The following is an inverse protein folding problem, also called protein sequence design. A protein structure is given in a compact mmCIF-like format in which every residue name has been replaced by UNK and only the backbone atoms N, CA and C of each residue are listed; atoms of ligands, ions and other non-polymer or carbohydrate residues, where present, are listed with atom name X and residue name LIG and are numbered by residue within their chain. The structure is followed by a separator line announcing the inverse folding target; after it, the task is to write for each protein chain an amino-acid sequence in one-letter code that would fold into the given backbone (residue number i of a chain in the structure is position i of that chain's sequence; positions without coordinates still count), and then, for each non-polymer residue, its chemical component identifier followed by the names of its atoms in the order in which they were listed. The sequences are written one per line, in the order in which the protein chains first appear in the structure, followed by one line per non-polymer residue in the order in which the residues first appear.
data_IF_753312247951
#
_entry.id   IF_753312247951
#
_cell.length_a   1.000
_cell.length_b   1.000
_cell.length_c   1.000
_cell.angle_alpha   90.00
_cell.angle_beta   90.00
_cell.angle_gamma   90.00
#
_symmetry.space_group_name_H-M   'P 1'
#
loop_
_entity.id
_entity.type
_entity.pdbx_description
1 polymer ?
#
# COMPACT_ATOMS: atom_id res chain seq x y z
N UNK A 1 -6.17 -24.98 -5.01
CA UNK A 1 -6.42 -24.03 -4.01
C UNK A 1 -6.99 -23.21 -5.01
N UNK A 2 -7.38 -22.22 -4.72
CA UNK A 2 -8.27 -21.04 -5.26
C UNK A 2 -8.25 -20.46 -6.49
N UNK A 3 -9.28 -20.63 -7.16
CA UNK A 3 -8.98 -20.42 -8.87
C UNK A 3 -9.53 -18.70 -9.47
N UNK A 4 -9.98 -17.98 -8.45
CA UNK A 4 -10.72 -16.61 -8.18
C UNK A 4 -10.11 -16.51 -7.01
N UNK A 5 -10.49 -14.99 -7.14
CA UNK A 5 -10.55 -14.17 -5.80
C UNK A 5 -11.66 -13.00 -5.65
N UNK A 6 -12.15 -12.15 -4.63
CA UNK A 6 -13.44 -12.05 -4.32
C UNK A 6 -13.81 -10.85 -5.84
N UNK A 7 -12.63 -10.10 -5.99
CA UNK A 7 -13.39 -8.56 -7.05
C UNK A 7 -13.41 -9.10 -7.99
N UNK A 8 -12.57 -10.60 -8.78
CA UNK A 8 -13.20 -11.03 -10.06
C UNK A 8 -14.09 -11.67 -10.34
N UNK A 9 -14.83 -12.06 -9.86
CA UNK A 9 -16.37 -12.24 -9.30
C UNK A 9 -16.95 -11.54 -10.46
N UNK A 10 -18.25 -11.64 -11.12
CA UNK A 10 -18.94 -11.20 -11.79
C UNK A 10 -20.33 -11.71 -12.29
N UNK A 11 -21.02 -10.73 -12.52
CA UNK A 11 -22.55 -11.85 -13.38
C UNK A 11 -22.23 -13.38 -14.48
N UNK A 12 -21.02 -12.89 -15.17
CA UNK A 12 -20.70 -14.09 -16.48
C UNK A 12 -20.30 -15.19 -15.14
N UNK A 13 -19.83 -15.15 -13.98
CA UNK A 13 -19.54 -16.32 -13.03
C UNK A 13 -20.67 -17.26 -12.43
N UNK A 14 -22.10 -16.54 -12.56
CA UNK A 14 -23.41 -17.14 -12.19
C UNK A 14 -23.47 -18.15 -12.87
N UNK A 15 -23.62 -19.46 -12.34
CA UNK A 15 -23.85 -21.44 -12.43
C UNK A 15 -22.48 -21.88 -12.38
N UNK A 16 -21.23 -21.27 -12.07
CA UNK A 16 -19.95 -21.57 -12.43
C UNK A 16 -19.22 -22.12 -10.87
N UNK A 17 -18.80 -23.25 -10.86
CA UNK A 17 -17.88 -23.54 -9.92
C UNK A 17 -16.62 -22.84 -9.43
N UNK A 18 -16.60 -22.71 -8.62
CA UNK A 18 -15.26 -21.53 -7.85
C UNK A 18 -14.89 -21.75 -6.71
N UNK A 19 -13.66 -21.87 -6.58
CA UNK A 19 -12.69 -22.27 -5.44
C UNK A 19 -12.22 -20.87 -4.80
N UNK A 20 -12.31 -20.62 -3.58
CA UNK A 20 -11.73 -19.46 -2.88
C UNK A 20 -11.36 -19.73 -1.92
N UNK A 21 -10.36 -19.24 -1.39
CA UNK A 21 -9.53 -18.88 0.01
C UNK A 21 -9.85 -17.71 1.05
N UNK A 22 -10.10 -17.17 2.04
CA UNK A 22 -9.65 -16.19 2.58
C UNK A 22 -10.30 -16.10 3.98
N UNK A 23 -10.21 -15.36 4.57
CA UNK A 23 -10.66 -14.77 6.06
C UNK A 23 -12.30 -14.76 6.14
N UNK A 24 -12.74 -15.77 7.27
CA UNK A 24 -14.04 -15.14 7.95
C UNK A 24 -14.32 -13.69 8.69
N UNK A 25 -14.76 -12.83 7.75
CA UNK A 25 -14.95 -11.44 8.31
C UNK A 25 -16.37 -11.28 9.53
N UNK A 26 -17.38 -12.07 9.09
CA UNK A 26 -18.51 -11.92 9.84
C UNK A 26 -19.55 -13.60 9.42
N UNK A 27 -19.81 -14.21 10.61
CA UNK A 27 -20.74 -15.26 10.52
C UNK A 27 -21.98 -14.72 11.24
N UNK A 28 -22.97 -14.84 10.04
CA UNK A 28 -24.38 -14.69 10.98
C UNK A 28 -25.34 -15.65 10.46
N UNK A 29 -26.12 -16.27 11.71
CA UNK A 29 -27.11 -17.46 11.22
C UNK A 29 -28.39 -16.78 11.39
N UNK A 30 -29.34 -16.61 10.37
CA UNK A 30 -30.47 -16.72 9.75
C UNK A 30 -31.75 -17.54 9.70
N UNK A 31 -32.63 -17.94 10.06
CA UNK A 31 -33.59 -18.45 9.60
C UNK A 31 -32.82 -20.29 9.76
N UNK A 32 -31.88 -20.90 10.22
CA UNK A 32 -31.39 -21.46 10.07
C UNK A 32 -30.19 -22.04 9.13
N UNK A 33 -30.36 -20.82 7.89
CA UNK A 33 -28.90 -20.80 7.16
C UNK A 33 -27.49 -19.67 7.77
N UNK A 34 -26.72 -20.22 7.38
CA UNK A 34 -25.11 -19.93 8.06
C UNK A 34 -25.05 -18.96 6.56
N UNK A 35 -25.02 -17.43 7.07
CA UNK A 35 -24.24 -16.44 5.98
C UNK A 35 -23.04 -16.26 6.67
N UNK A 36 -22.10 -16.27 5.65
CA UNK A 36 -20.47 -15.35 6.02
C UNK A 36 -19.75 -14.90 4.65
N UNK A 37 -19.68 -13.38 5.42
CA UNK A 37 -18.55 -12.51 4.76
C UNK A 37 -17.61 -13.55 4.72
N UNK A 38 -17.11 -13.91 3.38
CA UNK A 38 -15.44 -13.90 3.46
C UNK A 38 -14.65 -12.67 2.39
N UNK A 39 -13.50 -12.77 3.09
CA UNK A 39 -12.73 -11.06 2.77
C UNK A 39 -11.46 -12.30 2.59
N UNK A 40 -10.83 -11.60 0.88
CA UNK A 40 -9.29 -11.81 0.38
C UNK A 40 -9.17 -10.64 0.88
N UNK A 41 -7.71 -10.77 -0.06
CA UNK A 41 -7.18 -9.16 -0.06
C UNK A 41 -7.20 -7.89 -1.12
N UNK A 42 -8.72 -8.49 -2.17
CA UNK A 42 -9.14 -7.83 -3.45
C UNK A 42 -10.63 -7.32 -3.09
N UNK A 43 -11.53 -7.88 -1.69
CA UNK A 43 -12.50 -7.36 -1.26
C UNK A 43 -13.57 -8.66 -0.64
N UNK A 44 -14.34 -8.47 -0.68
CA UNK A 44 -16.03 -9.52 0.05
C UNK A 44 -16.46 -10.57 -1.02
N UNK A 45 -17.10 -11.40 -0.50
CA UNK A 45 -17.91 -12.36 -0.93
C UNK A 45 -18.88 -12.99 0.04
N UNK A 46 -20.31 -12.93 -0.32
CA UNK A 46 -21.12 -13.79 0.97
C UNK A 46 -20.61 -15.19 0.34
N UNK A 47 -20.67 -15.72 1.27
CA UNK A 47 -20.91 -17.56 1.07
C UNK A 47 -22.28 -17.87 2.07
N UNK A 48 -23.15 -19.20 1.74
CA UNK A 48 -24.13 -19.40 2.03
C UNK A 48 -23.91 -20.80 2.28
N UNK A 49 -24.50 -21.54 3.74
CA UNK A 49 -24.48 -22.96 3.66
C UNK A 49 -25.59 -23.06 4.50
N UNK A 50 -27.29 -23.60 3.84
CA UNK A 50 -27.93 -24.10 4.30
C UNK A 50 -27.66 -25.49 4.55
N UNK A 51 -28.84 -26.24 5.95
CA UNK A 51 -28.92 -27.70 6.48
C UNK A 51 -28.95 -28.59 5.65
N UNK A 52 -29.74 -28.11 4.31
CA UNK A 52 -29.85 -29.20 3.20
C UNK A 52 -28.55 -29.39 2.52
N UNK A 53 -27.57 -28.42 2.14
CA UNK A 53 -26.53 -28.80 1.94
C UNK A 53 -25.23 -29.72 2.43
N UNK A 54 -25.74 -30.65 3.40
CA UNK A 54 -25.26 -31.35 3.99
C UNK A 54 -24.81 -31.67 5.44
N UNK A 55 -25.26 -32.22 6.21
CA UNK A 55 -25.28 -31.68 7.88
C UNK A 55 -23.44 -31.47 8.61
N UNK A 56 -22.47 -32.36 8.40
CA UNK A 56 -21.24 -32.07 8.37
C UNK A 56 -20.97 -30.61 7.97
N UNK A 57 -21.27 -30.27 6.73
CA UNK A 57 -20.78 -28.84 6.24
C UNK A 57 -21.84 -28.05 7.33
N UNK A 58 -22.94 -28.28 7.30
CA UNK A 58 -23.63 -27.08 8.16
C UNK A 58 -22.53 -27.02 9.28
N UNK A 59 -23.12 -28.06 10.66
CA UNK A 59 -22.02 -28.34 11.46
C UNK A 59 -20.31 -28.25 11.46
N UNK A 60 -19.62 -27.99 10.58
CA UNK A 60 -18.20 -27.40 10.46
C UNK A 60 -18.60 -25.78 10.42
N UNK A 61 -19.67 -25.01 9.66
CA UNK A 61 -19.91 -23.83 9.09
C UNK A 61 -20.51 -23.36 11.01
N UNK A 62 -21.01 -23.81 11.81
CA UNK A 62 -21.62 -23.14 13.12
C UNK A 62 -20.36 -23.11 13.80
N UNK A 63 -19.57 -23.72 13.69
CA UNK A 63 -17.65 -23.50 14.43
C UNK A 63 -16.92 -22.56 14.57
N UNK A 64 -17.25 -22.15 13.17
CA UNK A 64 -16.11 -21.09 12.36
C UNK A 64 -16.53 -19.70 13.34
N UNK A 65 -15.45 -19.06 13.05
CA UNK A 65 -14.91 -17.43 14.35
C UNK A 65 -14.64 -17.22 13.26
N UNK A 66 -14.43 -15.47 13.21
CA UNK A 66 -14.40 -14.65 12.92
C UNK A 66 -12.95 -14.37 12.62
N UNK A 67 -12.32 -14.38 11.55
CA UNK A 67 -10.75 -14.43 10.89
C UNK A 67 -10.36 -15.87 11.11
N UNK A 68 -10.82 -16.72 11.19
CA UNK A 68 -10.55 -18.61 10.60
C UNK A 68 -10.53 -18.37 9.30
N UNK A 69 -9.32 -18.89 8.47
CA UNK A 69 -8.77 -18.93 7.63
C UNK A 69 -9.48 -20.10 6.66
N UNK A 70 -10.03 -20.16 5.78
CA UNK A 70 -10.90 -21.15 5.18
C UNK A 70 -11.01 -21.03 3.76
N UNK A 71 -10.69 -22.35 3.02
CA UNK A 71 -11.49 -22.76 1.56
C UNK A 71 -12.55 -23.00 1.14
N UNK A 72 -13.37 -22.72 0.32
CA UNK A 72 -14.50 -23.05 0.12
C UNK A 72 -14.53 -23.37 -1.29
N UNK A 73 -15.43 -24.26 -1.67
CA UNK A 73 -16.31 -24.65 -2.57
C UNK A 73 -17.12 -24.61 -3.03
N UNK A 74 -18.14 -24.05 -4.33
CA UNK A 74 -19.35 -23.88 -4.61
C UNK A 74 -20.03 -23.13 -5.81
N UNK A 75 -20.76 -23.01 -6.36
CA UNK A 75 -21.57 -22.20 -7.29
C UNK A 75 -21.80 -21.34 -7.14
N UNK A 76 -21.83 -20.29 -7.90
CA UNK A 76 -21.94 -18.48 -7.54
C UNK A 76 -23.59 -18.88 -8.16
N UNK A 77 -24.27 -17.94 -7.22
CA UNK A 77 -25.81 -17.48 -7.53
C UNK A 77 -25.66 -16.20 -7.54
N UNK A 78 -26.61 -15.47 -8.07
CA UNK A 78 -27.40 -14.47 -7.49
C UNK A 78 -28.16 -14.49 -6.36
N UNK A 79 -27.96 -13.11 -5.57
CA UNK A 79 -28.66 -12.73 -4.25
C UNK A 79 -30.02 -12.60 -4.74
N UNK A 80 -30.85 -12.44 -3.69
CA UNK A 80 -32.45 -12.43 -4.15
C UNK A 80 -32.23 -10.54 -3.93
N UNK A 81 -33.40 -10.21 -4.72
CA UNK A 81 -33.22 -8.61 -5.19
C UNK A 81 -33.40 -7.80 -3.54
N UNK A 82 -33.85 -8.22 -3.07
CA UNK A 82 -34.02 -8.05 -0.98
C UNK A 82 -33.07 -8.22 -0.20
N UNK A 83 -31.93 -8.67 -0.89
CA UNK A 83 -30.61 -9.18 0.02
C UNK A 83 -29.23 -8.98 -0.71
N UNK A 84 -29.52 -7.60 -1.85
CA UNK A 84 -28.41 -7.43 -2.68
C UNK A 84 -27.88 -5.70 -1.60
N UNK A 85 -26.26 -5.91 -1.50
CA UNK A 85 -25.53 -4.71 -0.60
C UNK A 85 -24.53 -3.93 -2.01
N UNK A 86 -25.40 -3.12 -2.28
CA UNK A 86 -25.12 -2.00 -3.41
C UNK A 86 -23.26 -1.39 -2.55
N UNK A 87 -22.74 -1.38 -1.39
CA UNK A 87 -21.80 -1.49 -0.76
C UNK A 87 -20.40 -2.20 -1.11
N UNK A 88 -21.24 -3.47 -1.44
CA UNK A 88 -19.84 -3.73 -2.36
C UNK A 88 -19.81 -4.10 -3.65
N UNK A 89 -18.71 -4.59 -4.12
CA UNK A 89 -18.36 -5.16 -5.51
C UNK A 89 -18.86 -6.09 -6.06
N UNK A 90 -18.96 -7.12 -5.34
CA UNK A 90 -19.60 -8.32 -5.10
C UNK A 90 -21.14 -8.56 -4.90
N UNK A 91 -21.62 -7.25 -4.55
CA UNK A 91 -22.74 -7.42 -3.09
C UNK A 91 -24.37 -7.94 -4.39
N UNK A 92 -24.19 -8.01 -5.24
CA UNK A 92 -25.37 -9.15 -6.39
C UNK A 92 -24.87 -10.42 -6.40
N UNK A 93 -23.74 -10.75 -6.20
CA UNK A 93 -23.58 -12.17 -6.13
C UNK A 93 -23.58 -12.69 -4.36
N UNK A 94 -23.45 -14.44 -4.12
CA UNK A 94 -23.51 -15.18 -3.42
C UNK A 94 -22.74 -16.63 -3.96
N UNK A 95 -22.09 -16.98 -3.08
CA UNK A 95 -21.30 -18.51 -3.17
C UNK A 95 -22.30 -19.34 -2.54
N UNK A 96 -23.00 -20.00 -3.47
CA UNK A 96 -23.72 -21.12 -2.25
C UNK A 96 -22.82 -22.83 -1.95
N UNK A 97 -22.06 -22.89 -0.87
CA UNK A 97 -20.99 -23.67 -0.74
C UNK A 97 -21.37 -25.28 -0.58
N UNK A 98 -20.30 -25.73 -1.48
CA UNK A 98 -20.71 -27.47 -1.62
C UNK A 98 -19.57 -27.94 -0.77
N UNK A 99 -18.50 -27.53 -0.63
CA UNK A 99 -16.92 -28.20 0.22
C UNK A 99 -16.31 -26.59 1.12
N UNK A 100 -16.27 -26.95 2.34
CA UNK A 100 -15.77 -26.49 3.19
C UNK A 100 -14.31 -26.90 3.64
N UNK A 101 -13.21 -26.34 3.81
CA UNK A 101 -12.12 -26.90 4.42
C UNK A 101 -11.78 -25.58 5.44
N UNK A 102 -11.35 -25.99 6.50
CA UNK A 102 -10.61 -24.73 7.27
C UNK A 102 -8.98 -25.17 7.50
N UNK A 103 -8.25 -24.00 6.65
CA UNK A 103 -7.01 -24.32 6.57
C UNK A 103 -6.42 -23.48 7.83
N UNK A 104 -7.00 -22.80 8.58
CA UNK A 104 -6.28 -22.31 9.94
C UNK A 104 -7.71 -21.84 10.60
N UNK A 105 -7.82 -22.29 11.94
CA UNK A 105 -8.87 -22.23 12.76
C UNK A 105 -7.72 -21.11 14.06
N UNK A 106 -8.74 -20.24 14.16
CA UNK A 106 -8.65 -18.69 15.48
C UNK A 106 -8.25 -19.42 16.80
N UNK A 107 -7.29 -19.60 17.34
CA UNK A 107 -7.17 -20.19 18.78
C UNK A 107 -7.42 -19.22 19.76
N UNK A 108 -7.33 -17.72 19.66
CA UNK A 108 -7.34 -16.75 20.69
C UNK A 108 -7.80 -15.76 20.16
N UNK A 109 -8.46 -14.77 20.91
CA UNK A 109 -9.20 -13.78 20.23
C UNK A 109 -8.28 -12.86 20.36
N UNK A 110 -8.62 -11.50 18.68
CA UNK A 110 -7.53 -10.67 18.19
C UNK A 110 -7.41 -9.98 19.02
N UNK A 111 -6.63 -8.92 19.22
CA UNK A 111 -6.30 -8.08 20.13
C UNK A 111 -7.64 -6.77 20.05
N UNK A 112 -7.84 -6.69 18.68
CA UNK A 112 -8.60 -5.55 18.34
C UNK A 112 -9.64 -6.18 17.10
N UNK A 113 -10.58 -5.95 16.80
CA UNK A 113 -11.80 -6.12 15.61
C UNK A 113 -10.72 -5.61 14.50
N UNK A 114 -10.86 -6.30 13.17
CA UNK A 114 -10.30 -6.04 11.95
C UNK A 114 -11.47 -6.15 10.86
N UNK A 115 -12.58 -7.17 11.27
CA UNK A 115 -13.83 -6.55 10.06
C UNK A 115 -14.38 -5.22 10.36
N UNK A 116 -14.77 -4.75 8.95
CA UNK A 116 -15.20 -3.35 8.24
C UNK A 116 -16.10 -3.15 9.49
N UNK A 117 -17.27 -4.01 9.80
CA UNK A 117 -18.26 -4.38 10.77
C UNK A 117 -18.09 -3.98 11.69
N UNK A 118 -17.17 -4.22 12.63
CA UNK A 118 -16.76 -3.82 14.16
C UNK A 118 -15.45 -2.63 13.72
N UNK A 119 -15.84 -1.83 13.50
CA UNK A 119 -14.54 -0.61 13.38
C UNK A 119 -14.54 0.31 14.31
N UNK A 120 -13.79 0.04 15.61
CA UNK A 120 -13.80 0.60 16.68
C UNK A 120 -12.28 1.77 16.49
N UNK A 121 -12.95 2.18 17.50
CA UNK A 121 -11.57 3.33 17.51
C UNK A 121 -10.27 2.77 17.86
N UNK A 122 -9.41 2.04 17.98
CA UNK A 122 -8.15 1.29 18.24
C UNK A 122 -7.62 2.10 18.63
N UNK A 123 -6.96 2.08 19.84
CA UNK A 123 -5.69 3.18 19.93
C UNK A 123 -4.27 2.92 18.93
N UNK A 124 -3.65 4.37 18.92
CA UNK A 124 -2.54 4.19 17.59
C UNK A 124 -1.77 3.36 18.51
N UNK A 125 -1.25 3.20 19.38
CA UNK A 125 -0.11 2.14 20.31
C UNK A 125 -0.56 1.02 20.05
N UNK A 126 -1.61 0.28 20.06
CA UNK A 126 -2.15 -1.33 19.73
C UNK A 126 -2.03 -1.51 18.31
N UNK A 127 -2.38 -0.64 17.49
CA UNK A 127 -2.66 -1.02 16.14
C UNK A 127 -0.63 -0.92 15.23
N UNK A 128 -0.06 0.27 15.98
CA UNK A 128 1.47 0.24 15.55
C UNK A 128 1.99 -1.77 16.18
N UNK A 129 1.55 -1.71 17.61
CA UNK A 129 2.31 -2.66 18.12
C UNK A 129 2.02 -3.99 17.32
N UNK A 130 0.68 -4.58 16.74
CA UNK A 130 -0.12 -5.13 15.88
C UNK A 130 -0.62 -5.14 14.55
N UNK A 131 0.73 -4.43 13.91
CA UNK A 131 1.04 -3.66 12.44
C UNK A 131 0.00 -4.43 11.51
N UNK A 132 0.54 -5.61 11.57
CA UNK A 132 0.17 -6.73 10.68
C UNK A 132 -1.55 -7.54 10.63
N UNK A 133 -1.71 -7.06 11.67
CA UNK A 133 -3.54 -6.82 11.81
C UNK A 133 -4.13 -5.94 11.50
N UNK A 134 -3.64 -4.67 11.95
CA UNK A 134 -4.20 -3.15 11.04
C UNK A 134 -4.18 -3.30 9.85
N UNK A 135 -3.31 -3.79 8.81
CA UNK A 135 -3.16 -4.25 7.35
C UNK A 135 -4.54 -4.77 6.93
N UNK A 136 -5.27 -5.49 7.85
CA UNK A 136 -6.19 -6.45 7.17
C UNK A 136 -7.36 -5.39 7.05
N UNK A 137 -7.62 -3.79 7.67
CA UNK A 137 -8.17 -3.38 7.85
C UNK A 137 -8.54 -2.30 6.56
N UNK A 138 -7.83 -2.71 5.75
CA UNK A 138 -7.79 -1.99 4.57
C UNK A 138 -7.17 -0.80 3.90
N UNK A 139 -7.03 0.19 4.56
CA UNK A 139 -6.81 1.45 4.51
C UNK A 139 -5.19 1.55 4.44
N UNK A 140 -4.18 1.32 5.36
CA UNK A 140 -3.01 1.12 5.42
C UNK A 140 -2.77 0.01 3.97
N UNK A 141 -3.13 -1.04 3.66
CA UNK A 141 -3.13 -1.72 2.82
C UNK A 141 -2.72 -1.05 1.00
N UNK A 142 -4.12 -0.21 1.46
CA UNK A 142 -4.52 0.78 0.20
C UNK A 142 -3.00 1.52 -0.31
N UNK A 143 -2.64 2.20 1.50
CA UNK A 143 -1.45 3.00 1.02
C UNK A 143 -0.40 2.52 0.68
N UNK A 144 -0.09 1.04 0.75
CA UNK A 144 1.12 0.37 0.34
C UNK A 144 1.23 -0.35 -1.10
N UNK A 145 -0.44 -0.44 -1.49
CA UNK A 145 -0.40 -0.22 -2.88
C UNK A 145 -0.55 0.89 -3.85
N UNK A 146 -0.96 2.09 -3.22
CA UNK A 146 -0.74 3.80 -3.74
C UNK A 146 0.50 4.17 -4.06
N UNK A 147 1.80 3.31 -3.07
CA UNK A 147 3.03 3.58 -2.38
C UNK A 147 3.55 2.76 -3.95
N UNK A 148 3.10 1.68 -4.28
CA UNK A 148 3.41 0.79 -4.75
C UNK A 148 3.62 1.69 -6.50
N UNK A 149 2.40 1.93 -6.83
CA UNK A 149 1.91 2.45 -8.04
C UNK A 149 2.56 3.68 -8.12
N UNK A 150 2.80 4.71 -7.21
CA UNK A 150 3.45 5.86 -7.56
C UNK A 150 4.77 5.46 -7.94
N UNK A 151 5.77 4.39 -7.11
CA UNK A 151 7.06 4.00 -7.81
C UNK A 151 7.25 3.63 -9.28
N UNK A 152 5.56 2.77 -9.64
CA UNK A 152 6.03 2.23 -10.66
C UNK A 152 5.84 2.96 -11.95
N UNK A 153 5.06 4.15 -11.91
CA UNK A 153 4.54 5.42 -12.46
C UNK A 153 5.71 6.35 -12.80
N UNK A 154 6.35 6.33 -11.52
CA UNK A 154 7.60 6.98 -11.25
C UNK A 154 9.14 6.05 -12.49
N UNK A 155 8.92 5.52 -12.05
CA UNK A 155 10.38 4.23 -13.05
C UNK A 155 9.72 4.16 -14.42
N UNK A 156 8.14 4.38 -15.01
CA UNK A 156 7.80 4.26 -16.54
C UNK A 156 8.28 5.22 -17.22
N UNK A 157 8.12 6.63 -16.28
CA UNK A 157 8.31 7.67 -17.16
C UNK A 157 9.89 8.07 -17.20
N UNK A 158 10.63 7.84 -16.12
CA UNK A 158 12.23 8.21 -16.18
C UNK A 158 12.46 7.19 -17.37
N UNK A 159 12.65 5.78 -17.22
CA UNK A 159 12.77 5.01 -18.08
C UNK A 159 12.67 5.40 -19.53
N UNK A 160 11.37 5.74 -19.80
CA UNK A 160 10.88 6.70 -20.87
C UNK A 160 11.83 7.83 -21.31
N UNK A 161 12.13 8.10 -20.36
CA UNK A 161 13.38 9.85 -20.65
C UNK A 161 14.69 9.45 -20.86
N UNK A 162 14.73 8.06 -20.86
CA UNK A 162 16.41 7.43 -20.71
C UNK A 162 17.21 7.44 -19.76
N UNK A 163 16.66 7.57 -18.44
CA UNK A 163 16.91 7.19 -17.26
C UNK A 163 17.88 5.71 -16.99
N UNK A 164 18.53 6.34 -16.34
CA UNK A 164 19.51 4.86 -15.42
C UNK A 164 19.19 4.97 -13.92
N UNK A 165 18.41 3.68 -13.45
CA UNK A 165 17.99 3.29 -12.27
C UNK A 165 19.67 3.04 -11.82
N UNK A 166 20.21 3.22 -10.73
CA UNK A 166 21.45 3.10 -10.69
C UNK A 166 21.12 2.29 -8.91
N UNK A 167 21.38 1.44 -7.81
CA UNK A 167 21.30 1.44 -6.60
C UNK A 167 23.00 1.46 -5.91
N UNK A 168 22.83 2.60 -5.02
CA UNK A 168 24.01 3.30 -4.25
C UNK A 168 24.24 2.28 -3.00
N UNK A 169 25.27 2.33 -2.63
CA UNK A 169 25.73 1.32 -1.12
C UNK A 169 25.27 1.98 -0.22
N UNK A 170 24.47 1.11 1.16
CA UNK A 170 23.86 1.68 1.93
C UNK A 170 24.96 1.46 3.33
N UNK A 171 25.90 0.98 3.08
CA UNK A 171 27.32 1.08 4.61
C UNK A 171 28.32 2.01 3.57
N UNK A 172 28.70 3.29 3.99
CA UNK A 172 29.31 4.40 3.03
C UNK A 172 30.42 4.99 4.14
N UNK A 173 30.66 5.56 3.68
CA UNK A 173 31.69 6.52 4.90
C UNK A 173 31.05 7.68 5.18
N UNK A 174 31.20 8.32 6.27
CA UNK A 174 30.12 9.71 6.46
C UNK A 174 30.57 10.79 5.82
N UNK A 175 29.47 11.55 5.69
CA UNK A 175 29.66 12.62 4.71
C UNK A 175 29.08 14.00 5.65
N UNK A 176 29.38 14.73 5.27
CA UNK A 176 28.87 16.03 6.22
C UNK A 176 27.77 16.71 5.42
N UNK A 177 26.72 16.03 5.15
CA UNK A 177 25.10 16.96 4.52
C UNK A 177 24.35 17.77 5.29
N UNK A 178 24.61 17.10 6.39
CA UNK A 178 24.04 18.59 7.07
C UNK A 178 23.21 18.03 8.62
N UNK A 179 22.85 16.67 8.34
CA UNK A 179 22.17 15.69 9.71
C UNK A 179 23.52 15.18 9.93
N UNK A 180 23.17 15.03 11.68
CA UNK A 180 24.00 13.34 11.83
C UNK A 180 23.89 12.39 11.23
N UNK A 181 25.11 11.04 11.09
CA UNK A 181 25.20 10.03 10.25
C UNK A 181 24.77 8.83 11.69
N UNK A 182 23.51 8.39 11.03
CA UNK A 182 23.64 6.34 11.92
C UNK A 182 24.83 6.01 11.68
N UNK A 183 25.61 5.15 12.77
CA UNK A 183 26.55 4.99 12.31
C UNK A 183 26.61 3.44 12.88
N UNK A 184 26.91 2.57 12.19
CA UNK A 184 27.29 1.05 12.27
C UNK A 184 28.42 0.47 11.97
N UNK A 185 29.29 0.23 13.68
CA UNK A 185 30.31 -0.59 14.08
C UNK A 185 31.02 -1.65 12.78
N UNK A 186 31.96 -1.23 12.27
CA UNK A 186 33.21 -1.97 11.41
C UNK A 186 33.19 -3.23 11.75
N UNK A 187 32.86 -4.27 12.00
CA UNK A 187 33.25 -5.68 13.01
C UNK A 187 35.04 -6.34 12.54
N UNK A 188 35.30 -5.90 11.55
CA UNK A 188 36.51 -6.43 11.34
C UNK A 188 37.65 -5.20 11.37
N UNK A 189 37.00 -4.54 11.58
CA UNK A 189 38.29 -3.17 11.62
C UNK A 189 37.97 -2.24 13.01
N UNK A 190 38.99 -3.03 13.86
CA UNK A 190 38.67 -2.06 14.98
C UNK A 190 38.54 -0.39 15.64
N UNK A 191 37.59 0.23 16.11
CA UNK A 191 37.51 1.31 15.77
C UNK A 191 36.65 2.16 14.91
N UNK A 192 37.03 1.50 13.59
CA UNK A 192 35.75 2.21 12.65
C UNK A 192 34.61 1.76 12.64
N UNK A 193 33.99 2.79 11.69
CA UNK A 193 32.57 2.90 11.48
C UNK A 193 32.02 3.33 10.18
N UNK A 194 31.11 2.25 9.31
CA UNK A 194 30.42 2.85 8.66
C UNK A 194 29.17 3.47 8.51
N UNK A 195 29.06 4.53 7.89
CA UNK A 195 27.80 5.41 7.98
C UNK A 195 26.71 5.35 7.44
N UNK A 196 25.59 5.04 7.57
CA UNK A 196 24.40 5.10 6.57
C UNK A 196 24.12 6.08 5.77
N UNK A 197 23.57 6.32 4.77
CA UNK A 197 23.67 7.76 3.67
C UNK A 197 22.29 8.22 4.10
N UNK A 198 22.69 10.06 4.21
CA UNK A 198 21.87 10.90 4.12
C UNK A 198 20.93 11.09 3.06
N UNK A 199 21.27 11.01 2.01
CA UNK A 199 21.37 11.17 0.76
C UNK A 199 22.52 10.38 -0.19
N UNK A 200 21.93 9.45 -1.50
CA UNK A 200 23.03 8.93 -2.45
C UNK A 200 23.79 10.38 -3.11
N UNK A 201 24.11 11.58 -2.59
CA UNK A 201 24.47 12.30 -3.41
C UNK A 201 26.01 12.36 -3.73
N UNK A 202 27.23 12.00 -3.16
CA UNK A 202 28.35 11.69 -3.28
C UNK A 202 28.31 10.81 -4.58
N UNK A 203 27.31 9.54 -4.28
CA UNK A 203 27.30 8.71 -5.52
C UNK A 203 26.94 8.83 -7.05
N UNK A 204 25.80 9.99 -6.58
CA UNK A 204 25.01 10.41 -7.98
C UNK A 204 26.51 11.39 -8.81
N UNK A 205 26.69 12.19 -8.17
CA UNK A 205 27.83 12.97 -8.71
C UNK A 205 28.80 12.47 -9.29
N UNK A 206 29.63 11.54 -8.60
CA UNK A 206 30.30 10.36 -9.31
C UNK A 206 30.09 9.81 -10.57
N UNK A 207 28.89 9.14 -10.30
CA UNK A 207 27.98 8.56 -11.60
C UNK A 207 28.06 9.35 -12.59
N UNK A 208 27.85 11.03 -12.56
CA UNK A 208 28.26 12.00 -13.64
C UNK A 208 29.23 12.12 -14.01
N UNK A 209 30.30 12.09 -13.16
CA UNK A 209 31.89 12.60 -13.60
C UNK A 209 32.35 10.86 -14.13
N UNK A 210 31.73 10.24 -14.04
CA UNK A 210 31.75 8.62 -14.88
C UNK A 210 31.22 8.30 -15.93
N UNK A 211 29.91 9.35 -16.51
CA UNK A 211 29.40 9.94 -17.65
C UNK A 211 28.26 9.26 -17.92
N UNK A 212 27.73 8.87 -16.57
CA UNK A 212 26.38 8.38 -16.62
C UNK A 212 25.40 10.04 -17.16
N UNK A 213 24.87 10.07 -18.18
CA UNK A 213 24.22 11.51 -18.38
C UNK A 213 22.64 11.45 -17.84
N UNK A 214 22.18 10.67 -17.31
CA UNK A 214 21.06 10.70 -16.31
C UNK A 214 21.11 9.39 -15.25
N UNK A 215 20.98 10.21 -14.34
CA UNK A 215 20.70 8.93 -12.87
C UNK A 215 19.29 9.01 -12.18
N UNK A 216 18.87 7.62 -11.90
CA UNK A 216 18.19 7.81 -10.49
C UNK A 216 18.03 6.38 -9.34
N UNK A 217 17.12 7.30 -8.89
CA UNK A 217 17.34 6.05 -7.60
C UNK A 217 16.10 6.32 -6.25
N UNK A 218 15.16 4.78 -6.23
CA UNK A 218 14.59 4.73 -4.91
C UNK A 218 15.31 4.40 -4.31
N UNK A 219 15.95 5.49 -3.28
CA UNK A 219 17.02 5.81 -2.64
C UNK A 219 16.24 5.62 -0.86
N UNK A 220 16.95 4.49 -0.10
CA UNK A 220 16.42 4.54 1.39
C UNK A 220 17.46 5.71 1.70
N UNK A 221 17.27 6.86 2.79
CA UNK A 221 17.84 7.61 3.14
C UNK A 221 17.80 7.78 4.69
N UNK A 222 18.61 8.55 5.49
CA UNK A 222 18.80 8.04 7.04
C UNK A 222 19.49 9.32 7.21
N UNK A 223 18.78 9.48 8.63
CA UNK A 223 19.31 11.28 9.58
C UNK A 223 18.51 11.04 10.62
N UNK A 224 19.84 11.36 11.57
CA UNK A 224 19.43 11.58 13.04
C UNK A 224 19.38 12.88 13.16
N UNK A 225 18.28 12.92 12.65
CA UNK A 225 17.68 14.67 13.37
C UNK A 225 16.04 14.60 14.70
N UNK A 226 15.72 15.62 14.92
CA UNK A 226 14.93 15.15 16.34
C UNK A 226 13.23 15.56 15.18
N UNK A 227 12.39 14.35 15.23
CA UNK A 227 11.52 14.61 14.46
C UNK A 227 10.70 15.56 14.87
N UNK A 228 10.20 15.84 13.14
CA UNK A 228 8.89 17.13 13.24
C UNK A 228 8.02 16.72 12.41
N UNK A 229 6.55 17.12 12.92
CA UNK A 229 5.55 16.43 12.43
C UNK A 229 5.86 15.08 11.00
N UNK A 230 6.12 15.13 9.98
CA UNK A 230 5.81 13.75 9.13
C UNK A 230 7.19 13.48 8.64
N UNK A 231 8.34 14.37 9.64
CA UNK A 231 9.97 13.69 9.26
C UNK A 231 10.30 12.31 10.22
N UNK A 232 10.94 11.44 9.40
CA UNK A 232 11.02 10.37 10.07
C UNK A 232 12.87 9.93 10.04
N UNK A 233 13.33 9.18 10.78
CA UNK A 233 14.36 9.01 10.60
C UNK A 233 15.52 8.30 9.42
N UNK A 234 14.65 6.87 9.10
CA UNK A 234 14.54 6.82 7.87
C UNK A 234 13.41 6.75 6.82
N UNK A 235 13.79 7.33 6.01
CA UNK A 235 13.04 7.41 4.45
C UNK A 235 13.06 7.52 3.06
N UNK A 236 12.94 7.40 2.38
CA UNK A 236 12.64 7.26 0.75
C UNK A 236 13.09 8.50 -0.02
N UNK A 237 13.53 8.48 -1.01
CA UNK A 237 13.78 9.35 -2.02
C UNK A 237 13.63 9.30 -3.35
N UNK A 238 12.73 9.59 -4.03
CA UNK A 238 12.76 9.42 -5.26
C UNK A 238 14.12 10.78 -5.70
N UNK A 239 15.26 9.95 -5.96
CA UNK A 239 16.75 10.90 -6.46
C UNK A 239 16.77 11.06 -8.06
N UNK A 240 17.16 11.96 -8.43
CA UNK A 240 17.26 12.33 -9.66
C UNK A 240 19.04 13.01 -9.84
N UNK A 241 19.45 12.96 -11.32
CA UNK A 241 20.65 13.42 -11.58
C UNK A 241 20.32 13.46 -13.05
N UNK A 242 20.97 14.78 -13.83
CA UNK A 242 20.96 15.03 -14.76
C UNK A 242 22.05 16.08 -15.62
N UNK A 243 22.97 15.74 -16.21
CA UNK A 243 24.06 16.34 -16.89
C UNK A 243 23.71 17.45 -17.76
N UNK A 244 24.18 17.93 -18.49
CA UNK A 244 24.33 19.41 -19.59
C UNK A 244 22.33 19.85 -19.81
N UNK A 245 22.04 20.05 -18.21
CA UNK A 245 20.31 21.04 -18.44
C UNK A 245 20.73 22.48 -17.93
N UNK A 246 19.68 23.17 -18.11
CA UNK A 246 19.48 24.20 -17.54
C UNK A 246 18.02 24.05 -15.84
N UNK A 247 18.02 24.91 -15.27
CA UNK A 247 17.07 25.12 -13.93
C UNK A 247 15.62 25.18 -14.66
N UNK A 248 15.46 25.42 -16.34
CA UNK A 248 14.23 25.46 -16.39
C UNK A 248 13.46 24.59 -16.70
N UNK A 249 14.58 23.41 -17.36
CA UNK A 249 14.40 22.05 -18.01
C UNK A 249 14.27 21.42 -16.73
N UNK A 250 15.01 20.89 -15.95
CA UNK A 250 14.66 19.92 -14.56
C UNK A 250 13.35 20.68 -14.11
N UNK A 251 13.00 21.76 -13.77
CA UNK A 251 11.81 22.05 -13.09
C UNK A 251 10.77 21.71 -14.16
N UNK A 252 10.60 21.98 -15.13
CA UNK A 252 9.59 21.48 -16.59
C UNK A 252 9.46 19.67 -16.18
N UNK A 253 10.98 19.22 -16.12
CA UNK A 253 10.94 18.06 -16.24
C UNK A 253 10.15 17.52 -15.29
N UNK A 254 10.33 18.06 -13.48
CA UNK A 254 9.67 17.56 -12.58
C UNK A 254 8.06 17.27 -12.31
N UNK A 255 7.61 18.84 -13.53
CA UNK A 255 6.34 18.91 -13.49
C UNK A 255 5.72 18.19 -14.23
N UNK A 256 6.27 17.67 -15.46
CA UNK A 256 5.34 16.51 -15.91
C UNK A 256 5.40 15.49 -15.33
N UNK A 257 6.41 14.73 -14.44
CA UNK A 257 7.06 13.54 -13.44
C UNK A 257 5.28 13.75 -12.71
N UNK A 258 5.32 14.42 -12.06
CA UNK A 258 4.21 15.06 -10.96
C UNK A 258 2.90 14.76 -11.76
N UNK A 259 2.52 15.47 -12.72
CA UNK A 259 1.39 15.76 -13.60
C UNK A 259 0.91 14.18 -14.14
N UNK A 260 1.96 13.14 -13.97
CA UNK A 260 2.15 11.64 -14.43
C UNK A 260 1.23 10.69 -13.65
N UNK A 261 2.25 11.05 -12.52
CA UNK A 261 1.99 10.71 -10.87
C UNK A 261 0.31 10.69 -10.44
N UNK A 262 0.39 11.71 -10.42
CA UNK A 262 -1.55 12.32 -9.77
C UNK A 262 -2.15 12.06 -10.79
N UNK A 263 -2.37 11.75 -12.36
CA UNK A 263 -3.43 11.20 -13.52
C UNK A 263 -3.52 9.98 -13.10
N UNK A 264 -2.02 8.88 -12.96
CA UNK A 264 -2.02 7.69 -13.51
C UNK A 264 -2.76 6.73 -11.69
N UNK A 265 -2.15 7.15 -10.61
CA UNK A 265 -2.57 7.50 -9.27
C UNK A 265 -3.68 7.81 -8.97
N UNK A 266 -4.19 8.90 -8.71
CA UNK A 266 -5.34 9.67 -8.32
C UNK A 266 -6.62 10.03 -9.63
N UNK A 267 -6.30 10.05 -10.92
CA UNK A 267 -7.04 10.08 -11.86
C UNK A 267 -7.26 12.02 -11.54
N UNK A 268 -6.84 12.48 -11.35
CA UNK A 268 -6.50 13.80 -11.45
C UNK A 268 -5.31 14.54 -12.51
N UNK A 269 -5.83 15.33 -13.35
CA UNK A 269 -5.42 16.09 -14.19
C UNK A 269 -5.11 17.19 -13.68
N UNK A 270 -4.13 17.97 -13.69
CA UNK A 270 -3.56 19.03 -13.84
C UNK A 270 -3.71 19.88 -15.00
N UNK A 271 -4.48 20.83 -15.21
CA UNK A 271 -4.51 21.16 -17.12
C UNK A 271 -3.32 22.44 -17.12
N UNK A 272 -3.35 23.22 -15.97
CA UNK A 272 -2.15 24.69 -15.73
C UNK A 272 -0.99 23.77 -15.37
N UNK A 273 -0.01 24.58 -16.08
CA UNK A 273 1.47 24.85 -15.24
C UNK A 273 1.15 25.43 -14.00
N UNK A 274 2.06 24.67 -13.01
CA UNK A 274 2.60 25.27 -12.02
C UNK A 274 2.56 26.44 -11.89
N UNK A 275 2.14 27.43 -10.75
CA UNK A 275 2.36 28.77 -10.68
C UNK A 275 4.18 28.82 -9.92
N UNK A 276 4.65 29.94 -10.68
CA UNK A 276 6.14 30.02 -9.95
C UNK A 276 5.88 31.51 -9.19
N UNK A 277 6.77 31.58 -8.54
CA UNK A 277 7.26 32.44 -7.34
C UNK A 277 8.34 33.06 -6.53
N UNK A 278 8.94 33.50 -6.48
CA UNK A 278 10.23 33.96 -6.39
C UNK A 278 10.15 33.55 -4.71
N UNK A 279 11.53 33.50 -4.28
CA UNK A 279 11.81 33.23 -2.88
C UNK A 279 11.28 34.55 -2.14
N UNK A 280 12.01 35.40 -2.41
CA UNK A 280 11.67 37.16 -1.62
C UNK A 280 9.83 36.93 -1.71
N UNK A 281 9.34 36.92 -2.94
CA UNK A 281 7.90 37.34 -2.84
C UNK A 281 7.04 35.93 -1.71
N UNK A 282 7.76 34.43 -1.62
CA UNK A 282 7.44 33.90 -1.05
C UNK A 282 7.49 34.05 0.93
N UNK A 283 8.46 34.80 0.93
CA UNK A 283 8.83 35.36 2.49
C UNK A 283 8.31 36.65 1.92
N UNK A 284 7.83 37.77 1.91
CA UNK A 284 7.78 38.79 1.56
C UNK A 284 5.57 38.72 2.51
N UNK A 285 5.22 37.81 1.63
CA UNK A 285 4.00 37.40 1.22
C UNK A 285 3.41 36.38 2.56
N UNK A 286 4.23 35.32 2.45
CA UNK A 286 3.86 34.28 3.34
C UNK A 286 4.83 33.54 4.57
N UNK A 287 6.13 34.44 4.63
CA UNK A 287 6.89 34.32 5.69
C UNK A 287 7.61 33.11 5.93
N UNK A 288 7.29 32.15 4.82
CA UNK A 288 8.05 31.02 4.34
C UNK A 288 8.66 30.45 3.55
N UNK A 289 9.41 29.96 2.66
CA UNK A 289 10.13 29.46 1.76
C UNK A 289 9.44 28.00 1.27
N UNK A 290 8.11 27.96 2.00
CA UNK A 290 7.10 26.74 1.46
C UNK A 290 5.92 26.98 1.61
N UNK A 291 5.16 28.13 0.90
CA UNK A 291 4.22 29.11 1.39
C UNK A 291 2.96 27.65 0.88
N UNK A 292 1.53 27.88 1.68
CA UNK A 292 0.60 27.40 1.56
C UNK A 292 -0.62 28.20 0.85
N UNK A 293 -0.46 28.59 -0.48
CA UNK A 293 -0.80 29.69 -1.29
C UNK A 293 -2.87 29.03 -1.34
N UNK A 294 -2.94 28.62 -0.46
CA UNK A 294 -4.37 28.65 -0.26
C UNK A 294 -5.03 29.62 0.68
N UNK A 295 -3.93 30.40 1.62
CA UNK A 295 -4.02 31.10 2.89
C UNK A 295 -3.78 32.44 1.90
N UNK A 296 -4.25 33.80 1.88
CA UNK A 296 -3.51 35.08 1.51
C UNK A 296 -3.59 35.71 2.63
#
# INVERSE_FOLDING_TARGET
MRNKICEELNNTDIGKLVNLCGWVDRRRDHGGVIFIDLRDHSGFLQITINPDDGADLFKQAETLRNETVIMVSGIINERPKDSINTNLSTGELELKVKDLQILNQIKKNLPFPVSIHDYENTKEELRLKYRYLDLRRGKLLENLKTRHKIIKVAREFLDNFGFTEVETPLLTKSTPEGARDFLVPARLSNGEFFALPQSPQLFKQLLMVGGLDKYYQIAKCFRDEDLRADRQPEFTQLDIEMSFISEEEIISFNESLIKKIWKEVLNINFNNAFPRMSWQAAMDNYGTDRPDTRYQ
#
